data_IF_831257106488
#
_entry.id   IF_831257106488
#
_cell.length_a   1.000
_cell.length_b   1.000
_cell.length_c   1.000
_cell.angle_alpha   90.00
_cell.angle_beta   90.00
_cell.angle_gamma   90.00
#
_symmetry.space_group_name_H-M   'P 1'
#
loop_
_entity.id
_entity.type
_entity.pdbx_description
1 polymer ?
#
# COMPACT_ATOMS: atom_id res chain seq x y z
N UNK A 1 5.23 -6.86 28.26
CA UNK A 1 5.80 -5.57 27.68
C UNK A 1 5.31 -4.09 28.08
N UNK A 2 6.21 -3.29 28.11
CA UNK A 2 6.59 -2.55 29.18
C UNK A 2 5.73 -0.88 27.65
N UNK A 3 4.91 -1.02 27.97
CA UNK A 3 3.93 0.38 27.04
C UNK A 3 4.85 1.81 27.26
N UNK A 4 5.64 1.90 26.42
CA UNK A 4 6.30 3.13 25.97
C UNK A 4 6.82 4.43 26.83
N UNK A 5 7.92 4.94 27.33
CA UNK A 5 8.37 5.38 28.00
C UNK A 5 7.95 7.18 28.19
N UNK A 6 7.43 7.64 27.24
CA UNK A 6 7.50 9.61 27.52
C UNK A 6 6.05 9.24 26.85
N UNK A 7 4.99 9.99 27.65
CA UNK A 7 3.62 10.86 27.26
C UNK A 7 3.61 11.71 26.04
N UNK A 8 4.82 12.88 25.90
CA UNK A 8 5.43 13.50 24.43
C UNK A 8 5.30 12.96 23.43
N UNK A 9 6.00 11.74 23.27
CA UNK A 9 5.77 10.85 21.83
C UNK A 9 4.72 10.24 21.30
N UNK A 10 3.62 10.30 22.19
CA UNK A 10 2.40 9.72 21.89
C UNK A 10 1.94 9.86 21.14
N UNK A 11 1.99 8.79 19.73
CA UNK A 11 1.13 9.17 18.20
C UNK A 11 -0.76 8.35 18.45
N UNK A 12 -1.43 9.20 18.37
CA UNK A 12 -2.35 8.83 18.10
C UNK A 12 -2.82 8.52 16.47
N UNK A 13 -3.15 7.53 16.08
CA UNK A 13 -3.31 7.24 14.79
C UNK A 13 -4.72 6.94 14.93
N UNK A 14 -5.67 7.17 13.75
CA UNK A 14 -7.10 6.96 13.53
C UNK A 14 -7.37 6.09 12.24
N UNK A 15 -7.54 5.18 12.13
CA UNK A 15 -7.92 3.68 11.26
C UNK A 15 -9.18 4.15 10.51
N UNK A 16 -9.62 4.48 9.50
CA UNK A 16 -10.62 3.91 9.12
C UNK A 16 -10.85 3.06 8.18
N UNK A 17 -11.47 2.23 7.86
CA UNK A 17 -11.75 0.73 7.13
C UNK A 17 -12.57 0.26 6.53
N UNK A 18 -13.00 0.33 5.15
CA UNK A 18 -14.24 0.21 3.95
C UNK A 18 -14.18 -0.77 3.38
N UNK A 19 -15.24 -1.40 3.45
CA UNK A 19 -15.30 -2.91 2.24
C UNK A 19 -16.50 -2.45 1.09
N UNK A 20 -15.89 -2.75 -0.29
CA UNK A 20 -16.77 -2.06 -1.16
C UNK A 20 -16.37 -3.37 -1.88
N UNK A 21 -17.81 -3.66 -3.24
CA UNK A 21 -17.63 -4.79 -4.13
C UNK A 21 -15.89 -4.31 -5.53
N UNK A 22 -15.51 -5.32 -5.69
CA UNK A 22 -14.68 -4.88 -6.62
C UNK A 22 -15.18 -4.70 -8.32
N UNK A 23 -15.20 -3.56 -8.78
CA UNK A 23 -15.46 -3.70 -10.07
C UNK A 23 -14.31 -2.69 -10.89
N UNK A 24 -13.88 -2.63 -12.40
CA UNK A 24 -12.70 -2.25 -12.44
C UNK A 24 -13.28 -0.50 -12.26
N UNK A 25 -12.31 0.47 -12.10
CA UNK A 25 -12.25 1.61 -12.53
C UNK A 25 -13.02 1.72 -10.95
N UNK A 26 -13.19 1.59 -10.05
CA UNK A 26 -13.55 1.81 -8.51
C UNK A 26 -12.53 2.20 -7.68
N UNK A 27 -11.30 2.08 -8.44
CA UNK A 27 -10.25 2.68 -7.14
C UNK A 27 -9.58 4.20 -7.64
N UNK A 28 -9.88 4.58 -9.07
CA UNK A 28 -9.13 5.52 -9.91
C UNK A 28 -9.59 6.65 -8.98
N UNK A 29 -10.44 7.28 -8.36
CA UNK A 29 -10.76 8.92 -7.69
C UNK A 29 -9.67 8.37 -6.82
N UNK A 30 -9.55 7.86 -6.13
CA UNK A 30 -8.89 7.36 -4.55
C UNK A 30 -7.16 7.28 -5.05
N UNK A 31 -6.86 6.73 -6.41
CA UNK A 31 -5.73 6.46 -6.46
C UNK A 31 -4.84 7.32 -7.13
N UNK A 32 -6.18 8.36 -7.97
CA UNK A 32 -5.71 10.28 -8.38
C UNK A 32 -5.02 10.78 -7.05
N UNK A 33 -5.99 11.11 -6.03
CA UNK A 33 -6.09 11.71 -4.77
C UNK A 33 -4.83 11.26 -4.29
N UNK A 34 -4.29 10.17 -4.13
CA UNK A 34 -3.08 9.64 -3.60
C UNK A 34 -1.69 9.91 -4.61
N UNK A 35 -1.85 10.23 -5.65
CA UNK A 35 -0.63 10.60 -6.64
C UNK A 35 -0.89 12.27 -6.58
N UNK A 36 -1.71 12.79 -6.43
CA UNK A 36 -1.89 14.20 -6.17
C UNK A 36 -1.66 14.80 -4.50
N UNK A 37 -1.24 13.96 -3.95
CA UNK A 37 -0.71 13.98 -2.80
C UNK A 37 -1.97 14.22 -1.40
N UNK A 38 -3.56 14.10 -2.21
CA UNK A 38 -4.35 15.07 -1.53
C UNK A 38 -5.20 13.56 -0.37
N UNK A 39 -4.76 12.58 -0.32
CA UNK A 39 -4.89 11.45 0.32
C UNK A 39 -3.30 10.50 0.59
N UNK A 40 -3.19 10.02 1.93
CA UNK A 40 -1.44 9.28 2.11
C UNK A 40 -2.10 8.42 3.51
N UNK A 41 -1.18 7.25 3.46
CA UNK A 41 -1.68 6.38 4.06
C UNK A 41 -2.21 5.02 4.21
N UNK A 42 -2.50 5.14 2.50
CA UNK A 42 -3.62 4.30 2.20
C UNK A 42 -2.90 2.73 1.44
N UNK A 43 -3.58 1.51 2.57
CA UNK A 43 -3.80 0.01 1.91
C UNK A 43 -5.05 -0.04 1.46
N UNK A 44 -5.09 -0.91 0.42
CA UNK A 44 -5.67 -1.55 -0.17
C UNK A 44 -5.41 -3.03 -0.49
N UNK A 45 -6.23 -4.23 -0.31
CA UNK A 45 -6.28 -5.09 0.58
C UNK A 45 -7.49 -6.31 -0.31
N UNK A 46 -7.04 -7.57 -0.39
CA UNK A 46 -8.54 -8.34 -0.11
C UNK A 46 -9.16 -8.56 1.25
N UNK A 47 -10.21 -9.23 1.00
CA UNK A 47 -10.86 -8.97 2.53
C UNK A 47 -10.02 -10.18 3.69
N UNK A 48 -8.65 -10.87 3.25
CA UNK A 48 -8.44 -12.13 3.83
C UNK A 48 -7.03 -11.33 3.85
N UNK A 49 -6.41 -10.05 3.36
CA UNK A 49 -5.60 -10.08 4.12
C UNK A 49 -4.34 -10.51 3.40
N UNK A 50 -4.43 -10.77 1.96
CA UNK A 50 -3.40 -11.65 1.43
C UNK A 50 -2.65 -10.92 0.79
N UNK A 51 -2.86 -9.65 -0.05
CA UNK A 51 -2.35 -9.18 -0.86
C UNK A 51 -2.77 -7.42 -0.37
N UNK A 52 -1.97 -6.49 -0.31
CA UNK A 52 -1.22 -5.70 0.44
C UNK A 52 -0.99 -4.62 -0.52
N UNK A 53 -1.66 -3.65 -1.55
CA UNK A 53 -0.73 -2.76 -2.05
C UNK A 53 -1.13 -1.83 -1.40
N UNK A 54 0.51 -0.48 -1.32
CA UNK A 54 0.53 0.22 -0.69
C UNK A 54 0.80 1.60 -1.88
N UNK A 55 -0.19 2.55 -2.30
CA UNK A 55 0.26 3.32 -3.78
C UNK A 55 0.69 4.65 -3.00
N UNK A 56 1.45 5.23 -4.20
CA UNK A 56 1.86 6.77 -3.48
C UNK A 56 2.42 7.05 -4.98
N UNK A 57 2.39 8.30 -4.96
CA UNK A 57 2.83 9.04 -5.89
C UNK A 57 4.10 8.56 -7.02
N UNK A 58 3.59 8.47 -8.27
CA UNK A 58 4.46 7.30 -8.95
C UNK A 58 4.83 5.82 -9.40
N UNK A 59 4.19 4.75 -8.21
CA UNK A 59 4.10 3.98 -8.02
C UNK A 59 3.44 2.75 -7.03
N UNK A 60 3.68 2.16 -6.32
CA UNK A 60 2.92 1.03 -5.13
C UNK A 60 4.08 0.00 -4.48
N UNK A 61 3.93 -0.36 -3.08
CA UNK A 61 4.41 -1.34 -3.00
C UNK A 61 3.34 -2.23 -2.79
N UNK A 62 3.92 -3.46 -3.35
CA UNK A 62 3.28 -4.74 -2.82
C UNK A 62 3.57 -5.85 -1.96
N UNK A 63 2.65 -5.83 -0.90
CA UNK A 63 3.63 -6.75 0.47
C UNK A 63 2.90 -8.25 -0.14
N UNK A 64 3.71 -9.42 -0.36
CA UNK A 64 3.03 -10.81 -0.63
C UNK A 64 3.54 -11.75 0.79
N UNK A 65 2.23 -13.14 0.67
CA UNK A 65 2.26 -13.89 1.56
C UNK A 65 3.73 -14.36 1.89
N UNK A 66 4.59 -14.49 0.50
CA UNK A 66 5.39 -15.39 0.21
C UNK A 66 6.47 -15.15 -0.39
N UNK A 67 8.01 -14.94 -0.91
CA UNK A 67 9.50 -14.31 -1.57
C UNK A 67 8.70 -15.16 -3.06
N UNK A 68 8.13 -16.48 -3.11
CA UNK A 68 8.01 -17.00 -4.61
C UNK A 68 6.78 -16.41 -5.13
N UNK A 69 5.80 -15.49 -4.08
CA UNK A 69 4.84 -15.23 -4.64
C UNK A 69 4.79 -13.57 -5.05
N UNK A 70 5.61 -13.42 -4.82
CA UNK A 70 6.60 -12.10 -5.12
C UNK A 70 7.74 -12.06 -6.15
N UNK A 71 8.42 -12.86 -6.23
CA UNK A 71 8.91 -13.24 -7.36
C UNK A 71 8.16 -13.32 -8.73
N UNK A 72 7.11 -14.01 -8.42
CA UNK A 72 6.05 -14.53 -9.84
C UNK A 72 5.48 -12.87 -10.32
N UNK A 73 5.02 -12.01 -8.93
CA UNK A 73 4.67 -10.72 -9.41
C UNK A 73 5.33 -9.89 -9.78
N UNK A 74 6.63 -9.67 -9.55
CA UNK A 74 7.59 -9.08 -9.67
C UNK A 74 8.03 -9.20 -11.36
N UNK A 75 7.82 -10.83 -11.74
CA UNK A 75 8.46 -10.77 -13.17
C UNK A 75 7.13 -10.73 -14.43
N UNK A 76 5.76 -11.32 -13.69
CA UNK A 76 4.60 -10.43 -14.60
C UNK A 76 5.02 -8.83 -14.51
N UNK A 77 5.30 -8.35 -14.11
CA UNK A 77 5.14 -6.86 -14.01
C UNK A 77 6.85 -6.15 -14.43
N UNK A 78 8.08 -6.92 -14.47
CA UNK A 78 8.99 -6.50 -14.89
C UNK A 78 9.08 -4.94 -15.35
N UNK A 79 8.55 -4.63 -16.67
CA UNK A 79 8.16 -3.30 -17.04
C UNK A 79 7.74 -2.21 -16.14
N UNK A 80 7.13 -2.57 -14.83
CA UNK A 80 7.23 -1.72 -14.28
C UNK A 80 7.99 -1.28 -12.89
N UNK A 81 8.84 -2.19 -12.95
CA UNK A 81 10.56 -2.15 -11.48
C UNK A 81 10.51 -0.58 -12.23
N UNK A 82 10.99 0.32 -11.48
CA UNK A 82 11.99 1.64 -11.60
C UNK A 82 13.11 1.20 -11.91
N UNK A 83 13.80 1.91 -12.89
CA UNK A 83 15.52 1.72 -13.66
C UNK A 83 16.24 1.87 -12.29
N UNK A 84 15.50 2.67 -11.14
CA UNK A 84 16.91 3.35 -10.57
C UNK A 84 17.14 2.52 -9.72
N UNK A 85 18.76 2.51 -9.44
CA UNK A 85 19.20 1.22 -8.70
C UNK A 85 18.83 0.94 -7.43
N UNK A 86 18.48 2.15 -6.24
CA UNK A 86 17.82 1.70 -5.43
C UNK A 86 16.05 1.40 -5.71
N UNK A 87 15.58 1.50 -6.04
CA UNK A 87 14.08 0.60 -6.64
C UNK A 87 13.09 1.93 -6.53
N UNK A 88 13.35 2.69 -5.92
CA UNK A 88 12.73 4.39 -5.84
C UNK A 88 12.12 4.41 -7.46
#
# INVERSE_FOLDING_TARGET
MEDDPDPRFRTHCHLTVARRPWRHGCLDELLRDIADYKVGGVLITDTRLRYIYDPYDGGADVFLPTPGERDRMRDRHADWLSSHPSGL
#
